data_IF_881889996319
#
_entry.id   IF_881889996319
#
_cell.length_a   1.000
_cell.length_b   1.000
_cell.length_c   1.000
_cell.angle_alpha   90.00
_cell.angle_beta   90.00
_cell.angle_gamma   90.00
#
_symmetry.space_group_name_H-M   'P 1'
#
loop_
_entity.id
_entity.type
_entity.pdbx_description
1 polymer ?
#
# COMPACT_ATOMS: atom_id res chain seq x y z
N UNK A 1 29.54 -5.66 38.02
CA UNK A 1 28.41 -5.13 38.54
C UNK A 1 28.09 -3.25 38.04
N UNK A 2 27.68 -3.72 36.73
CA UNK A 2 27.89 -2.49 36.11
C UNK A 2 26.41 -2.06 36.20
N UNK A 3 25.52 -1.29 36.65
CA UNK A 3 24.27 -1.03 36.43
C UNK A 3 23.89 -0.19 35.19
N UNK A 4 22.84 -0.91 34.54
CA UNK A 4 22.80 -0.53 32.82
C UNK A 4 20.76 0.22 33.42
N UNK A 5 21.32 1.17 33.37
CA UNK A 5 20.31 2.25 33.60
C UNK A 5 19.30 2.06 32.43
N UNK A 6 18.11 1.88 32.37
CA UNK A 6 16.79 1.75 31.05
C UNK A 6 16.95 3.06 30.46
N UNK A 7 17.47 3.19 29.33
CA UNK A 7 17.20 4.66 28.89
C UNK A 7 15.94 5.33 28.84
N UNK A 8 15.46 6.25 29.53
CA UNK A 8 14.59 6.95 29.30
C UNK A 8 13.71 7.18 28.27
N UNK A 9 12.87 6.63 27.47
CA UNK A 9 12.53 7.63 26.31
C UNK A 9 11.43 8.66 27.06
N UNK A 10 12.34 9.68 26.36
CA UNK A 10 11.19 10.98 26.64
C UNK A 10 10.43 11.16 26.38
N UNK A 11 9.31 10.70 26.86
CA UNK A 11 8.00 11.14 26.23
C UNK A 11 7.77 12.43 25.85
N UNK A 12 7.90 12.96 24.66
CA UNK A 12 7.71 14.63 24.52
C UNK A 12 6.29 14.79 24.91
N UNK A 13 5.75 15.36 25.73
CA UNK A 13 4.52 15.72 26.30
C UNK A 13 4.35 17.37 25.04
N UNK A 14 3.44 16.96 24.12
CA UNK A 14 3.25 17.79 23.44
C UNK A 14 1.96 18.38 23.73
N UNK A 15 1.74 19.67 24.45
CA UNK A 15 0.92 20.33 24.95
C UNK A 15 -0.53 20.20 23.97
N UNK A 16 -1.84 19.49 24.71
CA UNK A 16 -2.54 19.17 24.17
C UNK A 16 -3.46 20.48 23.06
N UNK A 17 -3.14 21.92 23.37
CA UNK A 17 -3.45 22.58 22.46
C UNK A 17 -2.91 22.38 21.10
N UNK A 18 -1.51 22.62 21.13
CA UNK A 18 -1.15 21.99 20.55
C UNK A 18 -1.06 20.89 18.83
N UNK A 19 -1.52 19.85 19.95
CA UNK A 19 -1.74 18.79 20.08
C UNK A 19 -3.07 18.91 18.45
N UNK A 20 -4.10 19.21 19.07
CA UNK A 20 -5.50 19.70 18.79
C UNK A 20 -4.87 20.64 17.20
N UNK A 21 -4.14 21.61 17.02
CA UNK A 21 -3.94 22.64 16.25
C UNK A 21 -3.45 21.43 14.99
N UNK A 22 -2.01 20.87 15.15
CA UNK A 22 -1.43 20.06 14.50
C UNK A 22 -2.86 19.22 13.89
N UNK A 23 -3.80 18.49 14.36
CA UNK A 23 -4.63 18.06 14.19
C UNK A 23 -5.78 18.38 13.10
N UNK A 24 -6.17 19.41 13.38
CA UNK A 24 -6.72 20.51 12.71
C UNK A 24 -6.31 20.79 11.00
N UNK A 25 -4.91 21.26 11.63
CA UNK A 25 -4.38 21.84 10.29
C UNK A 25 -4.35 20.35 9.48
N UNK A 26 -3.94 19.45 9.73
CA UNK A 26 -3.65 18.18 9.24
C UNK A 26 -4.70 17.96 8.61
N UNK A 27 -6.19 17.31 8.85
CA UNK A 27 -7.14 17.25 8.44
C UNK A 27 -7.58 18.46 7.49
N UNK A 28 -7.74 19.39 7.82
CA UNK A 28 -8.15 20.58 6.78
C UNK A 28 -7.29 20.75 5.49
N UNK A 29 -6.05 19.96 5.71
CA UNK A 29 -5.44 19.94 4.34
C UNK A 29 -5.69 18.83 3.57
N UNK A 30 -6.07 17.70 3.90
CA UNK A 30 -6.38 16.03 3.61
C UNK A 30 -7.67 16.64 2.85
N UNK A 31 -9.25 16.99 4.39
CA UNK A 31 -10.40 17.40 3.48
C UNK A 31 -10.49 18.34 2.66
N UNK A 32 -9.42 19.60 2.18
CA UNK A 32 -9.78 20.72 1.49
C UNK A 32 -10.06 20.29 0.19
N UNK A 33 -8.99 19.18 -0.54
CA UNK A 33 -8.99 18.72 -2.00
C UNK A 33 -10.48 17.59 -1.97
N UNK A 34 -10.99 17.28 -1.07
CA UNK A 34 -11.94 15.92 -1.39
C UNK A 34 -13.54 17.14 -1.27
N UNK A 35 -13.28 17.95 -0.34
CA UNK A 35 -14.42 19.06 -0.38
C UNK A 35 -14.53 19.77 -1.47
N UNK A 36 -13.31 20.33 -2.16
CA UNK A 36 -13.29 20.60 -3.36
C UNK A 36 -13.79 20.04 -4.72
N UNK A 37 -13.13 18.72 -4.63
CA UNK A 37 -13.55 17.59 -5.65
C UNK A 37 -15.41 17.37 -5.77
N UNK A 38 -15.67 16.76 -4.51
CA UNK A 38 -17.17 17.24 -4.61
C UNK A 38 -17.88 17.81 -4.66
N UNK A 39 -17.50 19.44 -4.06
CA UNK A 39 -18.05 20.44 -4.53
C UNK A 39 -18.28 20.96 -6.16
N UNK A 40 -17.27 20.64 -6.48
CA UNK A 40 -16.06 21.05 -7.90
C UNK A 40 -17.78 20.35 -9.08
N UNK A 41 -17.72 19.09 -8.62
CA UNK A 41 -19.33 17.62 -9.41
C UNK A 41 -20.30 18.69 -9.27
N UNK A 42 -20.91 19.97 -8.22
CA UNK A 42 -22.38 20.38 -8.66
C UNK A 42 -22.09 21.56 -9.36
N UNK A 43 -20.84 22.13 -10.15
CA UNK A 43 -20.43 23.28 -10.88
C UNK A 43 -20.12 23.57 -12.05
N UNK A 44 -20.85 24.67 -12.91
CA UNK A 44 -20.30 24.90 -14.30
C UNK A 44 -18.92 24.94 -14.44
N UNK A 45 -18.18 24.45 -15.44
CA UNK A 45 -17.34 24.36 -16.25
C UNK A 45 -16.49 25.82 -16.16
N UNK A 46 -17.30 26.90 -16.35
CA UNK A 46 -17.10 28.32 -15.95
C UNK A 46 -16.82 28.33 -14.73
N UNK A 47 -18.13 28.45 -13.75
CA UNK A 47 -17.70 28.15 -12.34
C UNK A 47 -16.16 27.94 -11.61
N UNK A 48 -16.26 26.53 -12.21
CA UNK A 48 -15.17 25.62 -11.95
C UNK A 48 -13.73 26.11 -11.94
N UNK A 49 -13.26 26.48 -12.71
CA UNK A 49 -12.20 27.69 -13.31
C UNK A 49 -11.96 29.01 -12.69
N UNK A 50 -13.15 29.49 -12.29
CA UNK A 50 -12.79 30.98 -11.73
C UNK A 50 -13.00 30.89 -9.94
N UNK A 51 -13.94 30.34 -9.41
CA UNK A 51 -14.12 29.67 -8.11
C UNK A 51 -14.04 27.93 -7.88
N UNK A 52 -12.66 27.69 -7.89
CA UNK A 52 -12.76 26.14 -7.82
C UNK A 52 -12.98 25.86 -5.85
N UNK A 53 -12.70 26.27 -5.27
CA UNK A 53 -12.71 26.60 -3.47
C UNK A 53 -14.25 26.51 -3.02
N UNK A 54 -14.87 27.50 -3.28
CA UNK A 54 -16.44 27.82 -3.26
C UNK A 54 -17.42 27.15 -3.11
N UNK A 55 -18.71 27.52 -2.40
CA UNK A 55 -19.25 26.79 -2.62
C UNK A 55 -20.37 27.19 -4.09
N UNK A 56 -20.71 26.01 -4.85
CA UNK A 56 -22.04 26.33 -6.14
C UNK A 56 -22.77 27.43 -6.18
N UNK A 57 -22.74 28.18 -7.15
CA UNK A 57 -23.93 29.40 -7.05
C UNK A 57 -24.89 28.67 -7.86
N UNK A 58 -24.63 27.85 -8.25
CA UNK A 58 -26.07 27.01 -8.86
C UNK A 58 -26.26 25.64 -9.30
N UNK A 59 -26.90 24.95 -8.08
CA UNK A 59 -26.18 23.61 -7.81
C UNK A 59 -26.77 22.49 -9.33
N UNK A 60 -25.70 22.10 -10.20
CA UNK A 60 -25.66 21.15 -11.01
C UNK A 60 -25.75 20.00 -10.83
N UNK A 61 -27.40 19.65 -10.13
CA UNK A 61 -27.45 18.27 -10.06
C UNK A 61 -27.58 17.04 -11.01
N UNK A 62 -27.69 17.41 -12.44
CA UNK A 62 -27.37 16.95 -13.66
C UNK A 62 -26.05 16.58 -14.01
N UNK A 63 -24.80 16.98 -13.68
CA UNK A 63 -23.44 16.71 -13.75
C UNK A 63 -23.80 15.19 -13.08
N UNK A 64 -24.11 14.79 -11.59
CA UNK A 64 -24.03 13.59 -11.10
C UNK A 64 -24.90 12.71 -11.66
N UNK A 65 -26.41 12.81 -11.83
CA UNK A 65 -27.54 12.14 -12.60
C UNK A 65 -27.23 11.51 -14.40
N UNK A 66 -26.28 13.03 -14.59
CA UNK A 66 -25.93 12.11 -16.28
C UNK A 66 -24.51 11.45 -15.94
N UNK A 67 -23.72 11.48 -15.16
CA UNK A 67 -22.97 10.25 -14.96
C UNK A 67 -23.53 8.56 -14.41
N UNK A 68 -24.25 8.66 -13.78
CA UNK A 68 -24.52 7.72 -13.06
C UNK A 68 -25.86 7.10 -13.66
N UNK A 69 -26.51 8.02 -14.63
CA UNK A 69 -27.31 7.08 -15.54
C UNK A 69 -26.64 6.76 -16.74
N UNK A 70 -25.11 7.23 -16.94
CA UNK A 70 -24.57 7.19 -18.15
C UNK A 70 -23.74 5.52 -18.10
N UNK A 71 -24.02 4.33 -18.73
CA UNK A 71 -23.61 2.66 -19.25
C UNK A 71 -22.07 2.85 -19.01
N UNK A 72 -21.57 4.25 -19.53
CA UNK A 72 -20.15 4.03 -19.61
C UNK A 72 -19.40 4.23 -17.96
N UNK A 73 -19.94 4.59 -17.11
CA UNK A 73 -19.68 4.75 -16.07
C UNK A 73 -19.45 3.34 -14.67
N UNK A 74 -20.76 2.61 -15.47
CA UNK A 74 -20.59 1.28 -14.40
C UNK A 74 -20.13 0.44 -15.39
N UNK A 75 -19.83 0.32 -16.42
CA UNK A 75 -18.44 -0.36 -16.87
C UNK A 75 -17.27 0.02 -16.46
N UNK A 76 -16.78 1.29 -16.19
CA UNK A 76 -15.33 1.45 -16.06
C UNK A 76 -15.74 1.43 -13.88
N UNK A 77 -16.60 1.42 -13.43
CA UNK A 77 -16.81 0.70 -12.43
C UNK A 77 -16.65 -0.33 -12.07
N UNK A 78 -17.55 -1.39 -12.94
CA UNK A 78 -17.36 -2.95 -12.86
C UNK A 78 -15.85 -3.15 -13.04
N UNK A 79 -14.76 -2.94 -14.32
CA UNK A 79 -13.87 -2.79 -14.77
C UNK A 79 -13.23 -2.84 -13.53
N UNK A 80 -13.15 -1.36 -12.46
CA UNK A 80 -12.17 -1.23 -11.56
C UNK A 80 -12.16 -2.14 -10.50
N UNK A 81 -13.81 -2.56 -9.96
CA UNK A 81 -14.04 -3.44 -8.98
C UNK A 81 -12.70 -4.77 -9.22
N UNK A 82 -12.99 -5.91 -10.44
CA UNK A 82 -12.40 -6.99 -11.00
C UNK A 82 -11.36 -6.33 -10.58
N UNK A 83 -10.86 -5.33 -11.23
CA UNK A 83 -9.00 -5.39 -11.16
C UNK A 83 -8.63 -5.32 -9.61
N UNK A 84 -9.18 -4.76 -9.16
CA UNK A 84 -9.24 -4.51 -7.46
C UNK A 84 -9.30 -5.52 -6.97
N UNK A 85 -10.49 -6.14 -6.52
CA UNK A 85 -10.96 -7.36 -6.65
C UNK A 85 -9.60 -8.55 -7.05
N UNK A 86 -9.22 -9.00 -8.12
CA UNK A 86 -7.92 -9.65 -8.36
C UNK A 86 -6.83 -9.49 -7.99
N UNK A 87 -6.35 -8.01 -7.96
CA UNK A 87 -5.40 -8.32 -7.31
C UNK A 87 -4.91 -8.81 -5.71
N UNK A 88 -6.09 -8.04 -5.08
CA UNK A 88 -5.90 -8.54 -3.70
C UNK A 88 -6.09 -9.78 -3.32
N UNK A 89 -7.16 -10.37 -4.28
CA UNK A 89 -6.70 -11.78 -4.36
C UNK A 89 -5.44 -12.25 -4.43
N UNK A 90 -5.19 -11.90 -5.88
CA UNK A 90 -3.45 -12.08 -5.79
C UNK A 90 -2.48 -12.07 -4.85
N UNK A 91 -2.37 -11.05 -4.71
CA UNK A 91 -1.73 -10.16 -3.50
C UNK A 91 -1.59 -11.20 -2.46
N UNK A 92 -2.91 -11.57 -1.49
CA UNK A 92 -3.16 -12.49 -0.66
C UNK A 92 -2.68 -13.75 -1.07
N UNK A 93 -2.93 -14.59 -1.67
CA UNK A 93 -2.11 -15.80 -1.92
C UNK A 93 -1.02 -15.92 -2.19
N UNK A 94 -0.51 -14.63 -3.32
CA UNK A 94 1.03 -14.74 -3.14
C UNK A 94 1.65 -14.58 -1.87
N UNK A 95 0.89 -13.88 -0.84
CA UNK A 95 1.96 -12.98 0.35
C UNK A 95 2.10 -14.55 1.33
N UNK A 96 0.99 -15.44 1.27
CA UNK A 96 1.08 -17.05 1.92
C UNK A 96 2.65 -17.15 1.49
N UNK A 97 2.81 -17.63 -0.03
CA UNK A 97 4.25 -17.98 -0.02
C UNK A 97 5.18 -16.96 0.36
N UNK A 98 5.25 -15.27 -0.01
CA UNK A 98 5.68 -14.51 0.42
C UNK A 98 6.24 -14.38 1.63
N UNK A 99 5.30 -14.78 3.04
CA UNK A 99 5.49 -14.91 4.45
C UNK A 99 6.35 -15.85 4.56
N UNK A 100 6.41 -16.74 3.79
CA UNK A 100 7.71 -18.58 3.70
C UNK A 100 8.78 -17.53 3.48
N UNK A 101 9.28 -16.85 2.46
CA UNK A 101 10.15 -16.26 2.03
C UNK A 101 10.64 -15.19 2.99
N UNK A 102 10.13 -14.57 3.84
CA UNK A 102 10.28 -13.59 4.90
C UNK A 102 10.59 -14.19 6.07
N UNK A 103 10.02 -15.63 6.26
CA UNK A 103 10.56 -16.21 7.40
C UNK A 103 12.02 -16.50 6.86
N UNK A 104 12.73 -17.42 5.71
CA UNK A 104 13.54 -17.45 5.63
C UNK A 104 14.68 -16.57 6.03
N UNK A 105 14.46 -15.44 5.00
CA UNK A 105 15.20 -14.02 5.57
C UNK A 105 15.33 -13.95 6.51
N UNK A 106 14.56 -13.70 7.57
CA UNK A 106 14.24 -13.56 8.95
C UNK A 106 15.51 -14.71 10.03
N UNK A 107 14.70 -15.86 9.71
CA UNK A 107 15.35 -16.94 10.48
C UNK A 107 16.43 -17.69 10.27
N UNK A 108 16.87 -18.23 9.28
CA UNK A 108 17.04 -19.88 8.55
C UNK A 108 18.54 -18.40 7.70
N UNK A 109 19.74 -18.96 8.14
CA UNK A 109 21.19 -18.44 7.91
C UNK A 109 21.50 -19.81 6.98
N UNK A 110 21.65 -19.08 5.39
CA UNK A 110 22.21 -19.33 4.20
C UNK A 110 22.96 -18.50 3.02
N UNK A 111 23.82 -19.11 2.97
CA UNK A 111 24.80 -18.59 1.85
C UNK A 111 24.13 -17.90 0.86
N UNK A 112 24.87 -16.60 0.99
CA UNK A 112 23.95 -15.41 0.04
C UNK A 112 23.05 -14.74 0.44
N UNK A 113 22.20 -14.89 1.58
CA UNK A 113 20.79 -14.52 2.37
C UNK A 113 20.99 -12.98 2.60
N UNK A 114 21.78 -12.17 3.05
CA UNK A 114 21.77 -10.75 2.79
C UNK A 114 22.22 -10.13 1.46
N UNK A 115 22.89 -10.87 0.56
CA UNK A 115 22.96 -10.22 -0.97
C UNK A 115 21.21 -10.23 -1.61
N UNK A 116 20.69 -11.31 -1.37
CA UNK A 116 19.50 -11.51 -1.97
C UNK A 116 18.50 -10.60 -1.38
N UNK A 117 18.51 -10.23 -0.19
CA UNK A 117 17.63 -9.66 0.28
C UNK A 117 18.15 -7.78 -0.19
N UNK A 118 19.06 -7.67 0.55
CA UNK A 118 19.54 -6.45 0.12
C UNK A 118 18.98 -6.12 -1.83
N UNK A 119 19.22 -7.52 -2.95
CA UNK A 119 18.91 -7.17 -3.95
C UNK A 119 17.41 -6.77 -3.95
N UNK A 120 16.39 -7.53 -3.28
CA UNK A 120 14.94 -7.23 -3.06
C UNK A 120 14.47 -5.90 -2.90
N UNK A 121 15.69 -5.18 -1.26
CA UNK A 121 15.37 -3.92 -1.50
C UNK A 121 15.47 -2.76 -2.10
N UNK A 122 16.56 -2.81 -3.38
CA UNK A 122 16.68 -2.05 -4.27
C UNK A 122 15.70 -2.12 -5.28
N UNK A 123 14.89 -2.92 -5.59
CA UNK A 123 13.82 -3.66 -6.03
C UNK A 123 12.81 -1.95 -5.25
N UNK A 124 12.63 -2.34 -3.99
CA UNK A 124 11.74 -0.60 -3.65
C UNK A 124 12.35 0.70 -3.79
N UNK A 125 13.79 0.50 -4.20
CA UNK A 125 14.59 2.01 -4.07
C UNK A 125 14.41 2.75 -5.54
N UNK A 126 13.58 1.56 -6.43
CA UNK A 126 13.45 1.75 -8.13
C UNK A 126 12.06 2.39 -7.83
N UNK A 127 12.30 3.93 -8.40
CA UNK A 127 10.98 4.76 -8.38
C UNK A 127 9.73 3.99 -10.09
N UNK A 128 8.40 3.65 -9.19
CA UNK A 128 8.18 3.06 -10.18
C UNK A 128 7.78 3.80 -11.48
N UNK A 129 7.53 5.63 -11.10
CA UNK A 129 7.67 6.13 -12.17
C UNK A 129 8.77 5.95 -13.58
N UNK A 130 9.60 5.33 -13.24
CA UNK A 130 10.99 5.37 -14.03
C UNK A 130 10.45 3.65 -14.99
N UNK A 131 9.37 3.02 -14.32
CA UNK A 131 9.45 1.63 -14.69
C UNK A 131 8.51 1.97 -15.36
N UNK A 132 7.59 2.57 -15.74
CA UNK A 132 6.32 2.84 -16.64
C UNK A 132 6.17 2.40 -17.83
N UNK A 133 7.59 3.34 -19.04
CA UNK A 133 7.98 2.46 -20.19
C UNK A 133 8.76 1.31 -20.13
N UNK A 134 9.27 0.61 -19.39
CA UNK A 134 10.26 -0.97 -19.81
C UNK A 134 8.60 -1.39 -19.51
N UNK A 135 8.29 -1.54 -18.28
CA UNK A 135 6.59 -2.10 -18.34
C UNK A 135 5.59 -2.47 -19.04
N UNK A 136 5.84 -1.29 -19.55
CA UNK A 136 4.71 -1.14 -20.35
C UNK A 136 5.59 -2.10 -22.04
N UNK A 137 6.23 -1.59 -22.15
CA UNK A 137 7.47 -2.43 -23.91
C UNK A 137 6.75 -4.63 -23.24
N UNK A 138 7.28 -4.58 -21.65
CA UNK A 138 6.63 -6.22 -21.25
C UNK A 138 5.36 -6.46 -21.11
N UNK A 139 4.44 -5.41 -21.16
CA UNK A 139 3.29 -6.03 -21.09
C UNK A 139 3.15 -6.03 -22.50
N UNK A 140 3.57 -5.35 -23.62
CA UNK A 140 3.21 -5.45 -24.79
C UNK A 140 3.37 -6.60 -25.61
N UNK A 141 4.57 -6.89 -25.29
CA UNK A 141 5.69 -8.18 -25.60
C UNK A 141 5.26 -9.58 -25.09
N UNK A 142 4.22 -9.25 -23.93
CA UNK A 142 3.89 -10.20 -23.65
C UNK A 142 2.27 -10.34 -23.89
N UNK A 143 1.67 -9.78 -25.11
CA UNK A 143 0.37 -9.57 -25.77
C UNK A 143 -0.30 -9.21 -24.61
N UNK A 144 -0.39 -8.76 -23.57
CA UNK A 144 -1.48 -8.42 -22.29
C UNK A 144 -1.71 -7.31 -22.22
N UNK A 145 -1.45 -6.32 -23.26
CA UNK A 145 -2.21 -4.89 -23.72
C UNK A 145 -4.02 -4.88 -23.62
N UNK A 146 -4.69 -4.20 -23.51
CA UNK A 146 -5.94 -4.03 -23.58
C UNK A 146 -6.33 -5.23 -22.39
N UNK A 147 -5.75 -5.85 -21.83
CA UNK A 147 -6.10 -7.12 -20.76
C UNK A 147 -6.40 -6.62 -19.22
N UNK A 148 -7.30 -7.10 -18.32
CA UNK A 148 -7.03 -6.58 -16.87
C UNK A 148 -5.64 -7.25 -16.34
N UNK A 149 -5.04 -8.49 -16.96
CA UNK A 149 -3.93 -9.07 -16.63
C UNK A 149 -2.88 -7.72 -16.62
N UNK A 150 -2.46 -7.04 -17.55
CA UNK A 150 -1.50 -6.11 -18.08
C UNK A 150 -1.71 -5.08 -16.73
N UNK A 151 -2.70 -4.81 -15.84
CA UNK A 151 -2.70 -4.22 -14.62
C UNK A 151 -2.20 -4.72 -13.64
N UNK A 152 -3.24 -6.44 -13.40
CA UNK A 152 -3.35 -7.06 -11.75
C UNK A 152 -1.64 -7.52 -11.93
N UNK A 153 -0.86 -7.82 -12.77
CA UNK A 153 0.32 -8.97 -12.39
C UNK A 153 1.30 -7.85 -12.12
N UNK A 154 1.53 -6.35 -12.78
CA UNK A 154 2.55 -5.88 -12.48
C UNK A 154 2.08 -5.04 -10.75
N UNK A 155 1.15 -4.93 -10.12
CA UNK A 155 1.01 -4.27 -9.17
C UNK A 155 0.99 -5.21 -8.05
N UNK A 156 0.40 -6.39 -8.26
CA UNK A 156 0.68 -7.84 -7.38
C UNK A 156 2.53 -7.92 -7.57
N UNK A 157 3.18 -7.52 -8.60
CA UNK A 157 4.60 -8.07 -8.78
C UNK A 157 5.20 -6.90 -7.67
N UNK A 158 4.65 -5.72 -7.58
CA UNK A 158 5.45 -4.27 -7.27
C UNK A 158 5.18 -4.69 -5.33
N UNK A 159 4.28 -4.88 -5.00
CA UNK A 159 3.21 -5.39 -3.75
C UNK A 159 4.24 -6.46 -2.77
N UNK A 160 4.71 -7.27 -3.78
CA UNK A 160 5.12 -8.57 -3.58
C UNK A 160 6.62 -7.79 -2.22
N UNK A 161 7.37 -7.71 -3.18
CA UNK A 161 8.23 -6.72 -2.47
C UNK A 161 8.54 -6.65 -1.48
N UNK A 162 7.67 -5.49 -1.02
CA UNK A 162 7.09 -4.23 -0.03
C UNK A 162 6.31 -5.11 1.16
N UNK A 163 5.78 -6.44 0.37
CA UNK A 163 4.84 -7.53 1.71
C UNK A 163 6.05 -8.63 2.28
N UNK A 164 7.00 -8.94 1.70
CA UNK A 164 8.05 -9.61 2.17
C UNK A 164 9.19 -8.76 2.99
N UNK A 165 9.52 -7.36 2.72
CA UNK A 165 10.41 -6.59 3.86
C UNK A 165 9.04 -6.17 5.26
N UNK A 166 8.10 -6.22 5.07
CA UNK A 166 7.36 -5.82 6.13
C UNK A 166 7.06 -7.55 6.82
N UNK A 167 6.52 -8.28 5.96
CA UNK A 167 6.19 -9.47 7.07
C UNK A 167 7.62 -10.31 7.65
N UNK A 168 9.20 -9.83 7.31
CA UNK A 168 10.30 -10.12 7.29
C UNK A 168 10.73 -9.55 8.66
N UNK A 169 10.42 -8.27 8.41
CA UNK A 169 10.76 -6.94 10.15
C UNK A 169 9.46 -7.78 10.83
N UNK A 170 8.69 -8.04 10.94
CA UNK A 170 7.59 -8.66 11.41
C UNK A 170 8.33 -9.90 12.15
N UNK A 171 8.84 -11.02 11.46
CA UNK A 171 9.54 -11.87 12.03
C UNK A 171 10.61 -11.27 13.22
N UNK A 172 11.75 -10.94 12.79
CA UNK A 172 12.83 -10.21 13.29
C UNK A 172 12.44 -9.76 14.64
N UNK A 173 10.93 -9.12 14.93
CA UNK A 173 10.31 -8.38 16.03
C UNK A 173 9.69 -9.66 17.19
N UNK A 174 9.61 -10.94 17.09
CA UNK A 174 9.37 -11.57 17.52
C UNK A 174 10.48 -12.35 18.70
N UNK A 175 10.13 -12.45 19.84
CA UNK A 175 10.90 -12.88 21.03
C UNK A 175 11.71 -14.47 20.57
N UNK A 176 13.08 -14.68 20.62
CA UNK A 176 13.74 -15.81 20.29
C UNK A 176 12.81 -17.05 20.80
N UNK A 177 12.43 -16.46 22.03
CA UNK A 177 12.17 -17.96 23.46
C UNK A 177 10.96 -18.62 22.25
N UNK A 178 10.19 -18.07 21.66
CA UNK A 178 9.03 -18.38 20.88
C UNK A 178 9.39 -19.80 20.01
N UNK A 179 10.78 -19.38 19.24
CA UNK A 179 11.42 -20.12 18.04
C UNK A 179 11.88 -21.31 18.96
N UNK A 180 13.03 -21.19 20.03
CA UNK A 180 13.34 -22.09 20.87
C UNK A 180 12.09 -22.73 21.75
N UNK A 181 11.28 -22.08 22.47
CA UNK A 181 10.27 -23.57 22.50
C UNK A 181 9.04 -24.17 22.07
N UNK A 182 9.78 -24.04 20.74
CA UNK A 182 8.87 -24.56 19.47
C UNK A 182 9.84 -25.80 19.07
N UNK A 183 10.92 -25.33 18.99
CA UNK A 183 12.20 -26.83 18.66
C UNK A 183 12.20 -27.54 19.90
N UNK A 184 11.63 -26.72 20.98
CA UNK A 184 11.70 -27.84 22.33
C UNK A 184 10.62 -29.13 22.04
N UNK A 185 9.68 -29.03 21.42
CA UNK A 185 8.69 -29.64 20.90
C UNK A 185 8.59 -30.49 19.91
N UNK A 186 9.77 -30.77 19.51
CA UNK A 186 10.15 -30.86 17.98
C UNK A 186 9.60 -30.64 16.85
N UNK A 187 8.97 -29.37 17.38
CA UNK A 187 8.65 -28.62 15.93
C UNK A 187 9.24 -28.20 15.03
N UNK A 188 9.84 -28.68 13.56
CA UNK A 188 10.41 -28.06 12.51
C UNK A 188 9.81 -26.72 11.88
N UNK A 189 11.28 -26.37 10.88
CA UNK A 189 10.99 -24.81 10.53
C UNK A 189 9.42 -24.66 10.05
N UNK A 190 8.98 -25.68 9.02
CA UNK A 190 7.66 -25.34 8.15
C UNK A 190 6.28 -25.53 9.44
N UNK A 191 6.29 -26.39 10.35
CA UNK A 191 5.62 -26.83 11.54
C UNK A 191 5.40 -25.11 12.69
N UNK A 192 6.39 -25.05 12.83
CA UNK A 192 6.61 -23.31 13.26
C UNK A 192 5.99 -22.10 12.44
N UNK A 193 6.33 -22.50 11.41
CA UNK A 193 5.48 -21.24 10.60
C UNK A 193 3.93 -21.52 10.24
N UNK A 194 3.26 -22.49 10.64
CA UNK A 194 2.01 -23.25 10.17
C UNK A 194 1.36 -22.69 11.62
#
# INVERSE_FOLDING_TARGET
MQDSQPSSTRTVHIHPLLRLAILLIVSGAVLMPLLAALLGGFKTLGELRVNPFGLPGDWQWQNYWGLLSGKRYWQLMGNSLLISTLTVVLTLVVSAMAAMAAFVFADVQFFGRDFLFNYLLLGLMFPAATAILPLFIKIRDLGLLDSHWGVVLPQVAFGLTAAIVLIRNYFKGLPADLFEAALVDDCGYFSFFA
#
